data_IF_434845335335
#
_entry.id   IF_434845335335
#
_cell.length_a   1.000
_cell.length_b   1.000
_cell.length_c   1.000
_cell.angle_alpha   90.00
_cell.angle_beta   90.00
_cell.angle_gamma   90.00
#
_symmetry.space_group_name_H-M   'P 1'
#
loop_
_entity.id
_entity.type
_entity.pdbx_description
1 polymer ?
#
# COMPACT_ATOMS: atom_id res chain seq x y z
N UNK A 1 12.94 9.05 14.31
CA UNK A 1 12.33 10.19 13.90
C UNK A 1 10.73 11.01 14.57
N UNK A 2 10.05 11.91 14.33
CA UNK A 2 8.72 12.12 14.56
C UNK A 2 8.27 12.03 13.30
N UNK A 3 6.83 12.04 12.95
CA UNK A 3 6.08 12.07 11.64
C UNK A 3 6.17 13.97 11.36
N UNK A 4 6.39 14.63 11.98
CA UNK A 4 6.72 16.00 11.61
C UNK A 4 8.04 16.21 11.14
N UNK A 5 8.60 15.24 10.90
CA UNK A 5 10.16 15.56 10.62
C UNK A 5 11.38 16.15 11.16
N UNK A 6 10.33 15.73 12.57
CA UNK A 6 11.90 16.11 13.59
C UNK A 6 12.42 15.06 14.25
N UNK A 7 13.66 15.00 14.99
CA UNK A 7 14.29 14.27 16.05
C UNK A 7 13.18 13.97 17.29
N UNK A 8 13.16 12.65 17.66
CA UNK A 8 12.71 12.10 18.95
C UNK A 8 13.14 12.53 20.04
N UNK A 9 12.55 12.12 20.98
CA UNK A 9 13.95 12.01 22.34
C UNK A 9 14.86 11.06 22.30
N UNK A 10 15.18 9.86 21.58
CA UNK A 10 16.14 9.48 21.35
C UNK A 10 17.41 9.97 20.58
N UNK A 11 17.10 10.94 20.12
CA UNK A 11 18.12 11.76 19.33
C UNK A 11 18.81 12.84 20.46
N UNK A 12 19.37 12.59 21.38
CA UNK A 12 19.26 13.02 22.91
C UNK A 12 19.88 15.06 22.60
N UNK A 13 20.91 15.47 22.24
CA UNK A 13 21.27 16.87 21.98
C UNK A 13 20.38 17.22 20.71
N UNK A 14 19.84 16.53 19.81
CA UNK A 14 19.21 16.66 18.38
C UNK A 14 17.77 16.93 18.94
N UNK A 15 16.99 15.99 19.61
CA UNK A 15 15.83 16.02 20.17
C UNK A 15 15.09 17.41 19.37
N UNK A 16 14.03 17.52 18.98
CA UNK A 16 13.05 18.35 18.56
C UNK A 16 13.81 19.34 17.59
N UNK A 17 14.99 18.94 16.91
CA UNK A 17 15.13 19.27 15.55
C UNK A 17 15.00 19.01 14.34
N UNK A 18 14.42 19.61 13.32
CA UNK A 18 14.21 19.28 11.77
C UNK A 18 15.29 18.68 11.14
N UNK A 19 14.95 17.67 10.37
CA UNK A 19 15.73 16.80 9.99
C UNK A 19 16.97 17.23 9.25
N UNK A 20 16.64 18.67 8.35
CA UNK A 20 17.84 18.96 7.56
C UNK A 20 18.85 20.02 8.16
N UNK A 21 18.08 20.64 9.63
CA UNK A 21 19.00 21.39 10.99
C UNK A 21 20.16 20.14 10.81
N UNK A 22 19.40 19.31 11.73
CA UNK A 22 20.25 18.48 12.62
C UNK A 22 21.28 18.12 11.93
N UNK A 23 21.61 18.04 9.79
CA UNK A 23 23.07 18.12 9.50
C UNK A 23 23.81 18.71 9.84
N UNK A 24 23.69 20.03 10.17
CA UNK A 24 24.46 21.11 10.66
C UNK A 24 25.20 21.01 12.15
N UNK A 25 24.11 21.09 12.53
CA UNK A 25 24.68 20.43 14.22
C UNK A 25 25.07 19.28 14.27
N UNK A 26 24.85 18.14 13.57
CA UNK A 26 25.91 17.61 13.88
C UNK A 26 27.25 17.08 13.04
N UNK A 27 27.40 18.28 12.27
CA UNK A 27 28.86 18.81 12.41
C UNK A 27 29.52 19.11 13.31
N UNK A 28 28.56 20.38 13.70
CA UNK A 28 29.34 20.84 14.87
C UNK A 28 29.71 20.32 16.20
N UNK A 29 29.11 19.26 16.33
CA UNK A 29 29.02 18.54 17.60
C UNK A 29 30.44 17.61 17.46
N UNK A 30 30.53 16.69 15.88
CA UNK A 30 31.66 16.34 15.38
C UNK A 30 32.84 17.11 15.41
N UNK A 31 33.03 18.51 14.67
CA UNK A 31 34.05 19.32 15.01
C UNK A 31 34.72 19.69 16.46
N UNK A 32 33.77 19.60 17.53
CA UNK A 32 34.18 20.11 18.69
C UNK A 32 34.60 18.63 19.48
N UNK A 33 33.91 17.47 19.08
CA UNK A 33 34.62 16.13 19.46
C UNK A 33 36.25 15.86 18.61
N UNK A 34 36.58 16.80 18.01
CA UNK A 34 37.79 15.93 16.92
C UNK A 34 37.52 14.80 16.32
N UNK A 35 36.47 15.15 15.75
CA UNK A 35 36.22 13.42 14.94
C UNK A 35 35.52 14.03 13.24
N UNK A 36 35.70 14.91 13.05
CA UNK A 36 35.59 15.48 11.72
C UNK A 36 36.34 15.87 10.59
N UNK A 37 36.22 15.23 9.77
CA UNK A 37 37.29 14.74 8.91
C UNK A 37 37.09 15.45 7.70
N UNK A 38 36.21 15.81 6.71
CA UNK A 38 36.07 16.83 5.70
C UNK A 38 34.68 16.77 5.35
N UNK A 39 34.10 17.57 4.52
CA UNK A 39 33.21 17.99 3.55
C UNK A 39 32.87 17.78 2.63
N UNK A 40 32.45 17.23 1.72
CA UNK A 40 32.81 17.49 -0.29
C UNK A 40 31.20 17.67 -0.56
N UNK A 41 30.98 17.55 -1.49
CA UNK A 41 29.88 18.06 -2.65
C UNK A 41 29.71 16.20 -3.06
N UNK A 42 28.42 15.55 -2.81
CA UNK A 42 28.19 14.08 -3.44
C UNK A 42 26.70 14.42 -4.41
N UNK A 43 27.00 14.46 -5.64
CA UNK A 43 25.79 14.03 -6.45
C UNK A 43 25.32 13.06 -6.30
N UNK A 44 24.23 12.99 -5.44
CA UNK A 44 23.04 12.17 -5.16
C UNK A 44 21.53 11.90 -6.11
N UNK A 45 20.68 11.18 -6.36
CA UNK A 45 19.29 10.92 -6.77
C UNK A 45 18.50 11.08 -5.56
N UNK A 46 18.06 11.73 -4.88
CA UNK A 46 16.72 12.21 -3.87
C UNK A 46 15.56 11.93 -4.03
N UNK A 47 14.78 10.84 -3.49
CA UNK A 47 13.64 10.73 -3.73
C UNK A 47 12.94 11.68 -3.42
N UNK A 48 11.46 12.07 -4.27
CA UNK A 48 10.59 13.41 -3.68
C UNK A 48 9.33 12.69 -4.16
N UNK A 49 8.66 12.96 -3.28
CA UNK A 49 7.19 12.71 -3.33
C UNK A 49 6.61 13.65 -4.66
N UNK A 50 6.11 12.73 -5.36
CA UNK A 50 5.42 13.18 -6.88
C UNK A 50 4.23 14.72 -6.66
N UNK A 51 3.55 14.54 -5.26
CA UNK A 51 2.28 15.17 -5.14
C UNK A 51 2.91 16.77 -4.51
N UNK A 52 3.86 16.67 -3.36
CA UNK A 52 4.19 18.21 -2.18
C UNK A 52 5.48 18.20 -2.61
N UNK A 53 6.36 17.17 -3.86
CA UNK A 53 7.95 17.70 -4.19
C UNK A 53 8.47 17.54 -3.34
N UNK A 54 8.39 17.53 -1.60
CA UNK A 54 9.34 17.39 -0.41
C UNK A 54 9.99 15.61 -0.87
N UNK A 55 11.10 15.65 -0.16
CA UNK A 55 11.98 15.10 0.15
C UNK A 55 10.95 13.92 1.21
N UNK A 56 11.06 12.38 0.48
CA UNK A 56 10.86 11.47 1.14
C UNK A 56 11.74 10.93 1.81
N UNK A 57 11.11 10.56 3.23
CA UNK A 57 12.24 9.75 4.49
C UNK A 57 11.74 8.59 4.70
N UNK A 58 12.43 7.56 4.48
CA UNK A 58 12.13 6.42 5.18
C UNK A 58 12.35 6.05 6.53
N UNK A 59 10.90 5.32 7.02
CA UNK A 59 10.74 5.45 8.64
C UNK A 59 9.96 4.04 8.69
N UNK A 60 10.26 3.54 9.63
CA UNK A 60 9.98 2.10 10.41
C UNK A 60 8.56 2.22 10.80
N UNK A 61 7.66 1.83 10.23
CA UNK A 61 6.09 2.43 10.80
C UNK A 61 5.06 1.36 10.99
N UNK A 62 4.72 0.48 11.22
CA UNK A 62 3.36 -0.05 11.36
C UNK A 62 2.32 -0.11 10.10
N UNK A 63 2.29 -0.95 9.12
CA UNK A 63 1.19 -0.48 8.20
C UNK A 63 0.47 -1.53 7.32
N UNK A 64 -0.02 -1.61 6.91
CA UNK A 64 -1.34 -3.02 6.39
C UNK A 64 -0.20 -2.94 5.28
N UNK A 65 0.02 -4.52 4.45
CA UNK A 65 0.64 -5.11 3.51
C UNK A 65 -0.17 -5.90 2.87
N UNK A 66 -0.18 -5.84 1.27
CA UNK A 66 -0.66 -6.85 0.57
C UNK A 66 0.56 -7.67 0.19
N UNK A 67 0.56 -9.07 0.06
CA UNK A 67 1.37 -10.15 -0.40
C UNK A 67 1.50 -10.17 -1.50
N UNK A 68 2.32 -9.43 -2.43
CA UNK A 68 2.12 -9.05 -3.75
C UNK A 68 2.41 -10.78 -4.55
N UNK A 69 3.37 -11.57 -4.34
CA UNK A 69 3.96 -12.23 -5.11
C UNK A 69 3.01 -13.80 -5.78
N UNK A 70 2.19 -13.90 -4.69
CA UNK A 70 1.02 -15.03 -4.97
C UNK A 70 -0.02 -14.49 -5.74
N UNK A 71 -0.34 -13.24 -5.95
CA UNK A 71 -1.47 -12.22 -6.62
C UNK A 71 -0.55 -12.28 -8.18
N UNK A 72 0.45 -11.92 -8.28
CA UNK A 72 1.35 -11.60 -9.51
C UNK A 72 1.32 -12.88 -10.54
N UNK A 73 1.45 -13.80 -10.26
CA UNK A 73 1.59 -15.24 -10.37
C UNK A 73 0.85 -15.57 -11.48
N UNK A 74 -0.61 -15.69 -11.35
CA UNK A 74 -2.07 -15.87 -11.71
C UNK A 74 -1.82 -14.20 -13.10
N UNK A 75 -1.62 -13.00 -12.61
CA UNK A 75 -1.34 -12.70 -13.70
C UNK A 75 -0.50 -12.48 -14.31
N UNK A 76 0.42 -12.93 -14.43
CA UNK A 76 1.59 -13.05 -15.77
C UNK A 76 1.31 -14.26 -16.46
N UNK A 77 0.68 -15.17 -15.68
CA UNK A 77 0.13 -16.71 -16.50
C UNK A 77 -0.91 -16.26 -17.62
N UNK A 78 -1.83 -15.06 -17.08
CA UNK A 78 -2.86 -14.58 -18.13
C UNK A 78 -2.45 -14.20 -19.33
N UNK A 79 -1.36 -13.33 -18.95
CA UNK A 79 -0.56 -12.63 -19.88
C UNK A 79 0.26 -13.43 -20.97
N UNK A 80 0.70 -14.39 -20.47
CA UNK A 80 1.86 -15.46 -20.84
C UNK A 80 1.19 -16.36 -22.02
N UNK A 81 -0.67 -16.77 -21.28
CA UNK A 81 -1.03 -17.92 -22.19
C UNK A 81 -2.17 -17.09 -23.38
N UNK A 82 -1.98 -15.34 -23.19
CA UNK A 82 -2.89 -15.11 -24.01
C UNK A 82 -4.39 -14.95 -23.77
N UNK A 83 -4.80 -15.19 -22.76
CA UNK A 83 -6.00 -14.89 -22.00
C UNK A 83 -6.29 -13.37 -21.77
N UNK A 84 -5.10 -12.73 -21.80
CA UNK A 84 -5.11 -11.14 -21.89
C UNK A 84 -3.73 -10.48 -22.77
N UNK A 85 -4.59 -9.98 -23.99
CA UNK A 85 -3.55 -9.30 -25.03
C UNK A 85 -2.87 -8.25 -24.78
N UNK A 86 -1.92 -7.48 -24.11
CA UNK A 86 -1.47 -6.35 -23.98
C UNK A 86 -0.89 -5.68 -25.44
N UNK A 87 -1.34 -4.29 -25.44
CA UNK A 87 -0.47 -3.51 -26.68
C UNK A 87 -0.23 -2.35 -26.32
N UNK A 88 0.99 -1.21 -27.11
CA UNK A 88 1.48 -2.25 -27.73
C UNK A 88 2.47 -3.34 -27.18
N UNK A 89 3.36 -4.12 -28.04
CA UNK A 89 4.20 -4.98 -27.35
C UNK A 89 5.38 -4.58 -26.41
N UNK A 90 5.90 -3.34 -26.89
CA UNK A 90 6.61 -2.32 -25.53
C UNK A 90 5.93 -2.32 -24.19
N UNK A 91 4.95 -2.16 -24.33
CA UNK A 91 3.45 -1.98 -22.90
C UNK A 91 3.73 -3.45 -21.90
N UNK A 92 3.24 -4.54 -23.19
CA UNK A 92 3.35 -5.97 -22.54
C UNK A 92 4.51 -6.34 -21.75
N UNK A 93 6.18 -6.24 -22.42
CA UNK A 93 7.35 -6.16 -21.76
C UNK A 93 7.77 -5.14 -20.95
N UNK A 94 6.69 -3.64 -20.68
CA UNK A 94 7.46 -3.66 -19.59
C UNK A 94 6.24 -3.78 -18.32
N UNK A 95 5.12 -4.73 -18.65
CA UNK A 95 4.48 -5.11 -17.75
C UNK A 95 4.83 -6.45 -16.94
N UNK A 96 5.98 -7.33 -18.06
CA UNK A 96 6.04 -8.66 -17.35
C UNK A 96 7.42 -8.21 -16.62
N UNK A 97 8.03 -6.72 -16.59
CA UNK A 97 9.66 -6.37 -16.46
C UNK A 97 9.19 -6.37 -14.34
N UNK A 98 8.20 -5.55 -14.25
CA UNK A 98 7.61 -4.84 -13.49
C UNK A 98 6.85 -6.03 -12.61
N UNK A 99 5.83 -7.35 -13.17
CA UNK A 99 5.18 -8.14 -12.70
C UNK A 99 6.40 -9.31 -11.64
N UNK A 100 7.32 -9.37 -12.94
CA UNK A 100 8.66 -10.49 -12.21
C UNK A 100 9.48 -9.74 -11.29
N UNK A 101 9.56 -8.36 -10.32
CA UNK A 101 10.42 -7.61 -9.92
C UNK A 101 9.49 -7.29 -8.69
N UNK A 102 7.95 -7.75 -8.47
CA UNK A 102 6.98 -6.60 -7.76
C UNK A 102 7.53 -7.09 -6.06
N UNK A 103 7.66 -6.18 -5.05
CA UNK A 103 7.38 -5.89 -3.56
C UNK A 103 6.43 -6.03 -3.10
N UNK A 104 6.01 -6.82 -2.04
CA UNK A 104 4.99 -6.17 -1.21
C UNK A 104 4.22 -4.74 -1.15
N UNK A 105 3.23 -4.57 -0.94
CA UNK A 105 2.29 -3.42 -1.31
C UNK A 105 1.71 -3.35 -0.32
N UNK A 106 2.28 -1.88 0.78
CA UNK A 106 1.68 -0.93 1.45
C UNK A 106 0.27 -0.23 1.37
N UNK A 107 -1.06 -1.05 1.58
CA UNK A 107 -2.03 -0.86 1.75
C UNK A 107 -2.34 0.77 1.69
N UNK A 108 -2.23 1.04 3.68
CA UNK A 108 -2.48 2.20 4.49
C UNK A 108 -2.21 3.00 4.33
N UNK A 109 -2.79 4.52 4.48
CA UNK A 109 -2.43 5.86 4.12
C UNK A 109 -2.99 6.53 5.21
N UNK A 110 -2.01 7.08 5.53
CA UNK A 110 -2.47 8.29 6.98
C UNK A 110 -2.88 10.09 5.94
N UNK A 111 -4.07 9.36 5.46
CA UNK A 111 -5.07 10.12 4.93
C UNK A 111 -5.98 10.00 5.28
N UNK A 112 -7.40 11.32 5.12
CA UNK A 112 -8.15 11.97 5.56
C UNK A 112 -9.41 11.28 4.50
N UNK A 113 -8.85 11.26 3.35
CA UNK A 113 -9.63 10.50 2.04
C UNK A 113 -9.17 9.32 1.47
N UNK A 114 -9.95 8.56 0.91
CA UNK A 114 -10.32 7.11 1.01
C UNK A 114 -11.27 6.37 1.55
N UNK A 115 -10.73 4.71 1.81
CA UNK A 115 -11.80 4.03 2.29
C UNK A 115 -11.14 4.04 3.71
N UNK A 116 -11.57 3.82 4.79
CA UNK A 116 -11.35 3.78 6.16
C UNK A 116 -10.63 2.12 6.22
N UNK A 117 -10.18 1.34 6.35
CA UNK A 117 -9.52 0.41 6.86
C UNK A 117 -10.50 -0.58 7.86
N UNK A 118 -11.36 -1.83 6.85
CA UNK A 118 -11.63 -2.53 7.82
C UNK A 118 -11.20 -3.40 8.96
N UNK A 119 -10.21 -2.69 9.88
CA UNK A 119 -9.26 -3.05 10.62
C UNK A 119 -9.94 -2.64 12.18
N UNK A 120 -9.67 -3.45 12.61
CA UNK A 120 -9.83 -3.05 15.04
C UNK A 120 -8.72 -3.77 15.31
N UNK A 121 -8.41 -2.70 16.17
CA UNK A 121 -6.95 -3.26 17.37
C UNK A 121 -8.32 -3.30 18.58
N UNK A 122 -7.62 -4.67 18.92
CA UNK A 122 -8.13 -5.34 20.09
C UNK A 122 -7.39 -4.66 21.40
N UNK A 123 -7.75 -3.62 22.05
CA UNK A 123 -7.35 -3.55 23.55
C UNK A 123 -8.15 -3.77 24.78
N UNK A 124 -6.73 -4.90 25.83
CA UNK A 124 -7.82 -5.76 27.01
C UNK A 124 -7.80 -4.29 27.73
N UNK A 125 -9.01 -4.96 28.87
CA UNK A 125 -9.00 -3.92 30.06
C UNK A 125 -7.86 -3.80 30.76
N UNK A 126 -7.43 -3.05 31.12
CA UNK A 126 -6.18 -2.59 32.17
C UNK A 126 -4.77 -3.20 31.26
N UNK A 127 -5.06 -3.59 30.38
CA UNK A 127 -3.55 -3.46 29.98
C UNK A 127 -3.23 -2.55 28.74
N UNK A 128 -2.07 -2.04 28.23
CA UNK A 128 -0.91 -1.69 27.52
C UNK A 128 -0.76 -1.98 26.58
N UNK A 129 -2.09 -2.23 25.28
CA UNK A 129 -1.77 -2.61 23.89
C UNK A 129 -0.99 -1.69 23.12
N UNK A 130 0.17 -2.93 22.35
CA UNK A 130 0.81 -2.74 21.42
C UNK A 130 -0.04 -2.83 19.83
N UNK A 131 -0.31 -1.35 19.00
CA UNK A 131 -0.65 -1.23 17.84
C UNK A 131 0.27 -2.00 17.03
N UNK A 132 1.53 -2.06 16.96
CA UNK A 132 2.37 -2.98 16.14
C UNK A 132 2.44 -4.53 16.24
N UNK A 133 1.38 -5.26 17.52
CA UNK A 133 1.36 -6.30 17.21
C UNK A 133 0.33 -6.72 16.70
N UNK A 134 0.42 -7.10 15.07
CA UNK A 134 -0.43 -8.25 14.75
C UNK A 134 -1.45 -9.20 14.93
N UNK A 135 -1.07 -9.30 16.27
CA UNK A 135 -2.03 -10.63 16.77
C UNK A 135 -3.34 -10.02 17.44
N UNK A 136 -3.24 -8.61 17.74
CA UNK A 136 -4.09 -7.28 18.26
C UNK A 136 -5.62 -7.30 17.29
N UNK A 137 -4.86 -7.63 16.16
CA UNK A 137 -6.19 -6.83 15.00
C UNK A 137 -6.93 -7.55 14.28
N UNK A 138 -8.01 -7.90 14.16
CA UNK A 138 -9.14 -8.49 13.19
C UNK A 138 -9.65 -7.51 12.68
N UNK A 139 -10.42 -8.02 11.12
CA UNK A 139 -10.95 -7.53 10.21
C UNK A 139 -12.59 -7.56 10.30
N UNK A 140 -13.65 -6.95 9.94
CA UNK A 140 -14.80 -6.73 9.95
C UNK A 140 -15.61 -5.94 8.93
N UNK A 141 -16.80 -6.26 8.67
CA UNK A 141 -17.15 -5.17 7.21
C UNK A 141 -18.08 -4.90 8.20
N UNK A 142 -18.49 -5.10 9.80
CA UNK A 142 -18.95 -4.02 10.67
C UNK A 142 -18.22 -4.52 11.77
N UNK A 143 -18.49 -3.45 12.67
CA UNK A 143 -17.96 -4.03 14.58
C UNK A 143 -18.63 -5.14 15.10
N UNK A 144 -19.51 -5.65 15.44
CA UNK A 144 -20.18 -6.72 15.07
C UNK A 144 -19.24 -7.75 14.65
N UNK A 145 -18.91 -8.33 13.36
CA UNK A 145 -17.96 -9.16 13.31
C UNK A 145 -16.97 -9.09 13.30
N UNK A 146 -16.77 -7.45 13.98
CA UNK A 146 -14.80 -7.67 14.13
C UNK A 146 -14.96 -8.14 15.59
N UNK A 147 -15.59 -7.98 16.32
CA UNK A 147 -15.83 -8.49 17.64
C UNK A 147 -16.37 -9.90 18.25
N UNK A 148 -16.89 -10.48 17.26
CA UNK A 148 -16.79 -11.85 17.51
C UNK A 148 -15.65 -12.63 16.64
N UNK A 149 -14.88 -11.90 16.53
CA UNK A 149 -13.54 -12.97 15.63
C UNK A 149 -12.96 -12.52 16.59
N UNK A 150 -13.07 -11.05 17.37
CA UNK A 150 -12.02 -10.71 18.33
C UNK A 150 -12.29 -12.05 19.54
N UNK A 151 -13.77 -12.10 20.44
CA UNK A 151 -14.06 -12.69 21.31
C UNK A 151 -13.35 -14.68 20.52
N UNK A 152 -13.67 -14.89 19.43
CA UNK A 152 -13.05 -16.32 19.49
C UNK A 152 -11.66 -16.47 19.41
N UNK A 153 -10.75 -14.99 18.79
CA UNK A 153 -9.51 -15.52 19.53
C UNK A 153 -8.72 -15.27 20.18
N UNK A 154 -9.89 -14.11 21.37
CA UNK A 154 -9.68 -14.13 22.94
C UNK A 154 -10.96 -14.27 23.89
N UNK A 155 -11.19 -16.11 24.04
CA UNK A 155 -11.66 -16.37 24.40
C UNK A 155 -11.89 -15.78 26.10
N UNK A 156 -13.11 -15.44 27.03
CA UNK A 156 -13.43 -14.93 28.38
C UNK A 156 -11.84 -13.68 28.60
N UNK A 157 -11.59 -13.21 27.45
CA UNK A 157 -11.19 -11.67 27.73
C UNK A 157 -12.17 -10.62 27.51
N UNK A 158 -11.58 -9.27 28.48
CA UNK A 158 -12.28 -8.02 28.17
C UNK A 158 -12.20 -7.46 27.33
N UNK A 159 -12.41 -7.02 26.50
CA UNK A 159 -11.71 -5.85 25.82
C UNK A 159 -12.68 -4.45 24.59
N UNK A 160 -12.07 -3.53 24.46
CA UNK A 160 -12.33 -2.89 23.48
C UNK A 160 -12.30 -2.81 22.32
N UNK A 161 -12.84 -2.44 21.21
CA UNK A 161 -12.13 -1.94 19.55
C UNK A 161 -11.70 -0.83 19.38
N UNK A 162 -10.83 -0.80 18.51
CA UNK A 162 -10.45 0.69 18.07
C UNK A 162 -10.13 0.94 16.40
N UNK A 163 -11.30 1.02 15.62
CA UNK A 163 -11.46 0.75 14.16
C UNK A 163 -9.78 1.89 13.83
N UNK A 164 -8.97 1.01 12.76
CA UNK A 164 -7.56 1.86 12.22
C UNK A 164 -8.47 3.20 11.82
N UNK A 165 -7.36 4.01 12.11
CA UNK A 165 -7.44 5.52 11.60
C UNK A 165 -7.42 5.79 9.85
N UNK A 166 -6.65 4.86 9.32
CA UNK A 166 -5.98 4.45 8.17
C UNK A 166 -6.68 4.02 7.16
N UNK A 167 -7.03 5.36 6.09
CA UNK A 167 -7.65 4.93 4.70
C UNK A 167 -6.66 3.85 4.29
N UNK A 168 -7.56 3.05 3.17
CA UNK A 168 -6.49 2.29 2.11
C UNK A 168 -5.89 3.13 0.93
N UNK A 169 -4.78 2.45 0.44
CA UNK A 169 -4.66 3.50 -1.46
C UNK A 169 -5.34 3.20 -2.17
N UNK A 170 -5.82 4.54 -2.87
CA UNK A 170 -6.78 5.40 -4.31
C UNK A 170 -6.74 3.74 -4.82
N UNK A 171 -5.42 3.43 -5.35
CA UNK A 171 -5.08 2.33 -6.00
C UNK A 171 -5.51 0.84 -6.03
N UNK A 172 -5.90 0.80 -4.37
CA UNK A 172 -6.85 -0.36 -4.10
C UNK A 172 -8.29 -0.24 -4.58
N UNK A 173 -8.81 0.39 -4.19
CA UNK A 173 -10.51 0.93 -4.73
C UNK A 173 -10.69 0.79 -6.54
N UNK A 174 -9.13 1.43 -7.44
CA UNK A 174 -9.33 1.47 -8.28
C UNK A 174 -9.39 0.16 -9.24
N UNK A 175 -8.36 -0.51 -8.45
CA UNK A 175 -8.34 -2.01 -9.02
C UNK A 175 -9.48 -2.79 -9.10
N UNK A 176 -10.28 -2.62 -8.50
CA UNK A 176 -11.75 -3.07 -8.01
C UNK A 176 -12.56 -2.57 -9.50
N UNK A 177 -12.32 -1.90 -10.05
CA UNK A 177 -13.59 -1.36 -11.36
C UNK A 177 -13.76 -1.84 -11.93
N UNK A 178 -13.49 -3.11 -12.62
CA UNK A 178 -13.88 -3.84 -13.37
C UNK A 178 -14.95 -4.81 -13.09
N UNK A 179 -14.83 -4.99 -12.09
CA UNK A 179 -16.45 -5.79 -11.48
C UNK A 179 -17.23 -4.90 -10.71
N UNK A 180 -16.35 -4.10 -9.44
CA UNK A 180 -16.89 -3.35 -8.79
C UNK A 180 -18.46 -2.50 -9.34
N UNK A 181 -18.08 -1.78 -10.58
CA UNK A 181 -18.92 -1.41 -11.40
C UNK A 181 -20.41 -2.01 -11.76
N UNK A 182 -20.29 -3.50 -12.15
CA UNK A 182 -20.54 -3.93 -12.01
C UNK A 182 -21.87 -4.66 -11.26
N UNK A 183 -21.89 -4.05 -9.85
CA UNK A 183 -22.19 -4.64 -9.27
C UNK A 183 -21.92 -5.85 -7.75
N UNK A 184 -20.61 -6.31 -8.14
CA UNK A 184 -20.08 -7.60 -7.38
C UNK A 184 -19.85 -6.70 -6.14
N UNK A 185 -20.40 -7.55 -4.97
CA UNK A 185 -19.99 -8.77 -5.06
C UNK A 185 -21.52 -9.64 -5.33
N UNK A 186 -22.16 -8.80 -5.64
CA UNK A 186 -24.01 -9.33 -5.78
C UNK A 186 -23.98 -9.86 -7.56
N UNK A 187 -24.48 -11.07 -7.56
CA UNK A 187 -24.48 -11.76 -8.77
C UNK A 187 -25.69 -10.68 -9.38
N UNK A 188 -25.37 -9.49 -10.18
CA UNK A 188 -25.89 -8.53 -10.84
C UNK A 188 -26.63 -9.10 -12.09
N UNK A 189 -27.18 -9.08 -13.09
CA UNK A 189 -27.43 -8.85 -14.42
C UNK A 189 -25.97 -8.90 -15.52
N UNK A 190 -25.64 -7.71 -15.09
CA UNK A 190 -24.11 -6.69 -15.82
C UNK A 190 -23.54 -7.37 -15.11
N UNK A 191 -22.78 -8.24 -14.25
CA UNK A 191 -22.21 -8.55 -13.78
C UNK A 191 -21.93 -9.68 -14.72
N UNK A 192 -23.03 -10.93 -14.31
CA UNK A 192 -22.92 -12.07 -15.25
C UNK A 192 -22.93 -11.81 -16.94
N UNK A 193 -23.24 -10.78 -17.36
CA UNK A 193 -23.19 -10.38 -18.66
C UNK A 193 -22.09 -9.93 -19.72
N UNK A 194 -21.53 -8.41 -18.47
CA UNK A 194 -20.58 -7.76 -19.42
C UNK A 194 -19.12 -7.86 -18.88
N UNK A 195 -19.19 -8.97 -17.96
CA UNK A 195 -17.39 -9.20 -17.24
C UNK A 195 -17.25 -10.53 -17.85
N UNK A 196 -15.99 -11.18 -18.48
CA UNK A 196 -14.72 -10.40 -18.55
C UNK A 196 -15.14 -8.24 -19.63
N UNK A 197 -14.89 -8.06 -19.42
CA UNK A 197 -14.58 -6.70 -20.43
C UNK A 197 -13.94 -7.19 -21.77
N UNK A 198 -13.99 -6.54 -22.80
CA UNK A 198 -13.63 -6.78 -23.92
C UNK A 198 -12.29 -6.44 -24.00
N UNK A 199 -12.23 -4.75 -24.21
CA UNK A 199 -11.00 -3.83 -24.14
C UNK A 199 -10.63 -2.80 -23.13
N UNK A 200 -9.43 -2.80 -22.35
CA UNK A 200 -9.69 -1.40 -21.82
C UNK A 200 -8.23 -0.37 -21.99
N UNK A 201 -8.82 0.38 -22.97
CA UNK A 201 -7.52 1.54 -23.23
C UNK A 201 -7.36 2.22 -22.11
N UNK A 202 -6.12 2.68 -22.38
CA UNK A 202 -5.40 3.60 -21.18
C UNK A 202 -4.30 4.33 -21.57
N UNK A 203 -3.64 5.44 -20.48
CA UNK A 203 -1.83 5.68 -20.86
C UNK A 203 -1.09 4.33 -20.37
N UNK A 204 0.13 3.99 -21.11
CA UNK A 204 1.24 3.50 -20.61
C UNK A 204 1.62 3.92 -18.90
N UNK A 205 1.74 5.29 -18.89
CA UNK A 205 1.74 5.91 -17.29
C UNK A 205 1.42 5.34 -15.91
N UNK A 206 0.14 4.35 -16.39
CA UNK A 206 -0.67 3.68 -14.98
C UNK A 206 -0.92 2.41 -15.14
N UNK A 207 0.19 1.48 -16.59
CA UNK A 207 0.10 0.49 -16.70
C UNK A 207 0.43 -0.37 -15.64
N UNK A 208 1.20 0.19 -14.32
CA UNK A 208 1.73 -0.59 -13.55
C UNK A 208 0.43 -0.32 -12.11
N UNK A 209 -0.15 1.18 -12.13
CA UNK A 209 -0.33 1.50 -10.74
C UNK A 209 -1.52 0.43 -11.03
N UNK A 210 -2.49 0.51 -12.31
CA UNK A 210 -3.87 0.57 -12.00
C UNK A 210 -3.95 -0.99 -13.09
N UNK A 211 -3.48 -1.34 -14.20
CA UNK A 211 -4.09 -1.99 -15.22
C UNK A 211 -3.66 -3.46 -14.14
N UNK A 212 -2.48 -3.72 -13.88
CA UNK A 212 -2.00 -4.81 -13.29
C UNK A 212 -2.45 -4.88 -11.85
N UNK A 213 -2.89 -4.01 -11.55
CA UNK A 213 -3.89 -4.19 -9.72
C UNK A 213 -5.19 -4.43 -10.37
N UNK A 214 -5.75 -4.37 -11.29
CA UNK A 214 -7.17 -4.71 -12.14
C UNK A 214 -6.88 -6.75 -12.21
N UNK A 215 -5.72 -6.67 -12.86
CA UNK A 215 -5.85 -8.16 -13.46
C UNK A 215 -5.38 -8.75 -12.18
N UNK A 216 -4.52 -8.21 -10.93
CA UNK A 216 -4.46 -9.59 -9.78
C UNK A 216 -5.92 -9.82 -9.08
N UNK A 217 -6.62 -8.21 -8.00
CA UNK A 217 -7.24 -8.13 -8.35
C UNK A 217 -8.75 -8.82 -8.40
N UNK A 218 -8.85 -8.65 -10.28
CA UNK A 218 -9.74 -9.03 -10.93
C UNK A 218 -10.00 -10.73 -10.89
N UNK A 219 -8.91 -11.67 -11.12
CA UNK A 219 -8.48 -13.11 -10.96
C UNK A 219 -8.49 -13.46 -9.47
N UNK A 220 -8.23 -13.02 -8.63
CA UNK A 220 -8.07 -13.39 -6.91
C UNK A 220 -9.67 -13.10 -6.82
N UNK A 221 -10.56 -12.10 -7.04
CA UNK A 221 -11.83 -12.13 -6.40
C UNK A 221 -12.88 -12.72 -7.00
N UNK A 222 -12.33 -12.34 -8.34
CA UNK A 222 -13.59 -13.31 -9.60
C UNK A 222 -13.42 -14.71 -10.11
N UNK A 223 -12.09 -14.88 -10.08
CA UNK A 223 -11.86 -16.32 -10.84
C UNK A 223 -11.57 -16.25 -11.98
N UNK A 224 -12.32 -14.68 -12.83
CA UNK A 224 -11.93 -14.62 -14.48
C UNK A 224 -10.87 -13.60 -14.56
N UNK A 225 -9.93 -13.03 -16.02
CA UNK A 225 -9.49 -12.12 -16.13
C UNK A 225 -10.53 -11.03 -16.09
N UNK A 226 -9.98 -9.47 -15.95
CA UNK A 226 -10.77 -8.47 -16.02
C UNK A 226 -11.37 -8.11 -17.27
N UNK A 227 -10.70 -8.53 -18.18
CA UNK A 227 -10.57 -7.46 -19.99
C UNK A 227 -9.82 -8.38 -20.66
N UNK A 228 -10.29 -8.80 -21.74
CA UNK A 228 -9.33 -9.49 -22.76
C UNK A 228 -7.88 -9.14 -23.32
N UNK A 229 -8.22 -7.73 -23.64
CA UNK A 229 -7.16 -6.94 -24.11
C UNK A 229 -6.84 -5.33 -23.17
N UNK A 230 -5.92 -5.13 -23.43
CA UNK A 230 -5.33 -3.64 -22.60
C UNK A 230 -4.30 -2.92 -24.46
N UNK A 231 -5.56 -1.88 -24.77
CA UNK A 231 -4.54 -1.31 -25.08
C UNK A 231 -3.72 0.19 -24.37
N UNK A 232 -2.56 0.20 -24.81
CA UNK A 232 -1.93 1.54 -24.45
C UNK A 232 -1.12 2.53 -25.13
N UNK A 233 -2.44 3.94 -24.47
CA UNK A 233 -1.41 4.91 -25.86
C UNK A 233 -0.88 5.87 -25.06
N UNK A 234 -0.32 6.74 -25.43
CA UNK A 234 0.26 7.78 -25.47
C UNK A 234 -0.07 9.19 -24.68
#
# INVERSE_FOLDING_TARGET
MSDDGTFNANAGPFAGVRRFDARYKVIEALKEKGLYVKWENNPMKVPVCAKSNDVIEPILKPQWWMKMKELCEPAIKAVENGDIVIRPESAEKSYFRWMNNITDWCLSRQLWWGHQAPAYFIQFEGEKGDNSDGNLWVTGRTEEEATEKARAKFPGKKFTLMRDPDVLDTWFSSGLWPFSTLGWPKKTHDFENLYPTSVLETGWDILFFWVARMIMLGIKMTGQVPFREVYCHS
#
